data_IF_699638442565
#
_entry.id   IF_699638442565
#
_cell.length_a   1.000
_cell.length_b   1.000
_cell.length_c   1.000
_cell.angle_alpha   90.00
_cell.angle_beta   90.00
_cell.angle_gamma   90.00
#
_symmetry.space_group_name_H-M   'P 1'
#
loop_
_entity.id
_entity.type
_entity.pdbx_description
1 polymer ?
#
# COMPACT_ATOMS: atom_id res chain seq x y z
N UNK A 1 -38.94 46.84 -51.08
CA UNK A 1 -38.14 46.84 -49.99
C UNK A 1 -38.06 45.59 -49.17
N UNK A 2 -37.34 44.64 -48.79
CA UNK A 2 -37.43 43.62 -47.85
C UNK A 2 -37.44 43.74 -46.66
N UNK A 3 -38.46 43.32 -46.04
CA UNK A 3 -38.01 42.70 -44.42
C UNK A 3 -38.62 41.33 -44.42
N UNK A 4 -37.51 40.06 -43.61
CA UNK A 4 -38.13 38.77 -43.83
C UNK A 4 -39.03 38.18 -42.41
N UNK A 5 -39.96 37.65 -42.93
CA UNK A 5 -40.99 37.20 -41.93
C UNK A 5 -39.93 35.51 -41.87
N UNK A 6 -39.39 35.51 -40.59
CA UNK A 6 -38.74 34.77 -39.64
C UNK A 6 -39.64 33.95 -39.74
N UNK A 7 -40.01 32.48 -40.05
CA UNK A 7 -40.92 31.68 -40.05
C UNK A 7 -39.39 30.55 -38.78
N UNK A 8 -40.13 30.48 -37.51
CA UNK A 8 -39.52 29.56 -36.58
C UNK A 8 -39.92 28.47 -36.98
N UNK A 9 -39.06 27.56 -37.39
CA UNK A 9 -39.11 25.84 -37.54
C UNK A 9 -39.22 25.44 -36.28
N UNK A 10 -40.32 25.80 -35.45
CA UNK A 10 -40.42 24.71 -34.47
C UNK A 10 -40.06 23.32 -34.60
N UNK A 11 -38.65 22.22 -34.63
CA UNK A 11 -38.05 21.14 -34.48
C UNK A 11 -39.25 20.43 -33.30
N UNK A 12 -39.86 20.47 -33.60
CA UNK A 12 -40.60 19.05 -31.99
C UNK A 12 -39.82 17.76 -32.40
N UNK A 13 -38.95 17.59 -31.22
CA UNK A 13 -37.79 16.69 -31.11
C UNK A 13 -38.82 15.46 -30.80
N UNK A 14 -39.39 14.94 -31.39
CA UNK A 14 -39.74 13.71 -30.81
C UNK A 14 -38.90 12.90 -29.91
N UNK A 15 -38.96 12.97 -28.90
CA UNK A 15 -38.90 12.52 -27.83
C UNK A 15 -38.98 10.90 -27.56
N UNK A 16 -38.77 9.92 -28.75
CA UNK A 16 -38.47 8.90 -29.31
C UNK A 16 -38.62 7.57 -27.61
N UNK A 17 -39.31 7.33 -26.86
CA UNK A 17 -39.42 6.40 -25.68
C UNK A 17 -38.70 5.05 -25.70
N UNK A 18 -37.56 4.86 -25.13
CA UNK A 18 -37.13 3.72 -25.13
C UNK A 18 -38.59 2.80 -24.73
N UNK A 19 -38.54 1.39 -25.52
CA UNK A 19 -38.99 0.60 -25.54
C UNK A 19 -38.50 -0.68 -24.63
N UNK A 20 -39.63 -1.39 -23.46
CA UNK A 20 -39.39 -2.28 -22.42
C UNK A 20 -38.39 -3.49 -23.35
N UNK A 21 -38.61 -3.96 -24.58
CA UNK A 21 -37.27 -4.78 -25.15
C UNK A 21 -36.20 -4.26 -25.40
N UNK A 22 -35.92 -2.79 -25.78
CA UNK A 22 -35.16 -2.28 -26.06
C UNK A 22 -34.17 -2.02 -24.14
N UNK A 23 -34.79 -2.01 -23.51
CA UNK A 23 -34.16 -1.84 -22.35
C UNK A 23 -33.33 -3.17 -21.93
N UNK A 24 -34.50 -4.00 -22.11
CA UNK A 24 -33.58 -5.35 -21.14
C UNK A 24 -32.87 -5.96 -22.95
N UNK A 25 -33.03 -6.07 -23.69
CA UNK A 25 -31.58 -6.05 -24.84
C UNK A 25 -30.44 -5.57 -23.91
N UNK A 26 -30.33 -3.84 -24.09
CA UNK A 26 -29.54 -2.93 -23.42
C UNK A 26 -28.81 -3.43 -21.99
N UNK A 27 -29.77 -4.00 -21.07
CA UNK A 27 -28.98 -4.40 -19.99
C UNK A 27 -28.56 -6.15 -20.50
N UNK A 28 -29.31 -6.64 -21.02
CA UNK A 28 -28.36 -7.93 -21.39
C UNK A 28 -26.93 -7.87 -21.57
N UNK A 29 -26.61 -7.18 -23.03
CA UNK A 29 -25.36 -6.42 -23.65
C UNK A 29 -24.61 -6.03 -21.81
N UNK A 30 -25.12 -4.71 -21.16
CA UNK A 30 -24.20 -4.42 -20.41
C UNK A 30 -23.78 -5.47 -19.01
N UNK A 31 -24.35 -6.53 -19.10
CA UNK A 31 -24.45 -7.50 -17.77
C UNK A 31 -23.80 -8.49 -18.71
N UNK A 32 -23.32 -8.51 -20.12
CA UNK A 32 -22.25 -9.60 -20.53
C UNK A 32 -20.68 -8.89 -20.30
N UNK A 33 -20.66 -7.29 -20.72
CA UNK A 33 -19.49 -6.23 -20.79
C UNK A 33 -19.15 -6.75 -19.17
N UNK A 34 -19.98 -6.74 -18.03
CA UNK A 34 -19.62 -6.34 -16.54
C UNK A 34 -19.43 -7.80 -15.98
N UNK A 35 -19.77 -8.92 -16.86
CA UNK A 35 -19.10 -9.92 -16.44
C UNK A 35 -17.61 -10.30 -16.68
N UNK A 36 -17.32 -9.61 -17.86
CA UNK A 36 -16.01 -10.08 -18.34
C UNK A 36 -14.92 -8.66 -17.71
N UNK A 37 -15.22 -7.13 -17.52
CA UNK A 37 -15.04 -6.63 -16.84
C UNK A 37 -14.02 -6.84 -15.41
N UNK A 38 -15.08 -6.60 -14.84
CA UNK A 38 -15.00 -7.11 -13.15
C UNK A 38 -13.75 -8.06 -12.61
N UNK A 39 -13.68 -9.01 -13.30
CA UNK A 39 -12.34 -10.23 -12.80
C UNK A 39 -11.21 -9.13 -13.16
N UNK A 40 -11.17 -8.49 -14.32
CA UNK A 40 -9.66 -7.69 -14.60
C UNK A 40 -9.20 -6.44 -13.30
N UNK A 41 -10.32 -5.71 -12.95
CA UNK A 41 -10.62 -4.79 -11.87
C UNK A 41 -9.93 -5.32 -10.84
N UNK A 42 -10.26 -6.72 -10.40
CA UNK A 42 -9.90 -6.97 -8.99
C UNK A 42 -8.30 -6.90 -9.04
N UNK A 43 -7.86 -8.00 -9.84
CA UNK A 43 -6.30 -8.24 -10.65
C UNK A 43 -5.12 -6.91 -10.34
N UNK A 44 -6.20 -5.69 -11.17
CA UNK A 44 -5.53 -4.37 -11.20
C UNK A 44 -5.58 -3.79 -9.45
N UNK A 45 -6.57 -3.76 -8.56
CA UNK A 45 -6.77 -3.54 -7.26
C UNK A 45 -6.04 -3.70 -6.63
N UNK A 46 -5.33 -5.56 -6.46
CA UNK A 46 -4.54 -5.94 -5.55
C UNK A 46 -3.34 -5.34 -5.69
N UNK A 47 -2.69 -5.49 -7.31
CA UNK A 47 -1.20 -4.89 -7.54
C UNK A 47 -1.28 -3.22 -7.17
N UNK A 48 -2.47 -2.65 -6.92
CA UNK A 48 -2.44 -0.91 -6.82
C UNK A 48 -2.28 -1.17 -4.99
N UNK A 49 -2.80 -2.00 -4.12
CA UNK A 49 -2.77 -2.49 -2.96
C UNK A 49 -0.89 -2.66 -2.86
N UNK A 50 -0.83 -3.83 -3.21
CA UNK A 50 0.77 -4.06 -3.60
C UNK A 50 1.58 -2.58 -2.96
N UNK A 51 1.42 -2.22 -4.61
CA UNK A 51 2.43 -1.19 -4.98
C UNK A 51 2.10 0.11 -4.06
N UNK A 52 0.90 -0.03 -3.40
CA UNK A 52 0.50 1.46 -2.10
C UNK A 52 1.48 1.03 -0.96
N UNK A 53 1.60 -0.05 -0.23
CA UNK A 53 2.41 -0.94 0.97
C UNK A 53 3.98 -0.45 0.36
N UNK A 54 4.15 -0.96 -0.77
CA UNK A 54 5.84 -0.86 -0.83
C UNK A 54 6.11 0.41 -0.94
N UNK A 55 5.37 1.17 -1.43
CA UNK A 55 6.09 2.78 -1.81
C UNK A 55 5.70 3.54 0.11
N UNK A 56 4.44 2.98 0.53
CA UNK A 56 4.35 3.45 2.05
C UNK A 56 5.74 2.89 2.81
N UNK A 57 5.96 1.86 2.50
CA UNK A 57 7.23 1.54 3.36
C UNK A 57 8.82 2.38 2.96
N UNK A 58 8.97 2.19 1.89
CA UNK A 58 9.86 3.11 1.25
C UNK A 58 9.54 4.45 1.74
N UNK A 59 8.61 5.26 1.98
CA UNK A 59 8.61 6.21 2.55
C UNK A 59 8.62 6.60 3.86
N UNK A 60 8.42 5.55 4.32
CA UNK A 60 8.56 5.28 5.99
C UNK A 60 9.88 5.09 6.60
N UNK A 61 10.66 3.96 5.59
CA UNK A 61 11.90 4.02 5.88
C UNK A 61 13.04 5.62 5.64
N UNK A 62 12.50 6.08 4.69
CA UNK A 62 13.24 7.29 4.40
C UNK A 62 12.79 8.54 5.67
N UNK A 63 11.93 8.49 5.75
CA UNK A 63 11.57 9.25 6.55
C UNK A 63 12.15 8.86 8.00
N UNK A 64 12.48 7.49 8.94
CA UNK A 64 12.68 7.09 10.18
C UNK A 64 14.48 7.65 9.76
N UNK A 65 15.02 7.20 8.88
CA UNK A 65 16.49 7.74 8.61
C UNK A 65 16.59 9.17 8.40
N UNK A 66 15.67 9.99 8.14
CA UNK A 66 15.68 11.78 7.88
C UNK A 66 15.50 12.04 9.52
N UNK A 67 14.44 11.59 10.17
CA UNK A 67 14.31 12.16 11.85
C UNK A 67 15.72 11.54 12.86
N UNK A 68 16.44 10.61 12.44
CA UNK A 68 17.50 10.00 12.79
C UNK A 68 18.82 11.06 12.88
N UNK A 69 19.11 10.95 11.60
CA UNK A 69 19.97 12.26 11.14
C UNK A 69 19.56 13.63 11.67
N UNK A 70 18.10 14.04 11.69
CA UNK A 70 17.57 15.23 12.34
C UNK A 70 17.96 15.74 13.79
N UNK A 71 17.66 14.33 14.66
CA UNK A 71 17.67 14.42 16.01
C UNK A 71 19.13 13.66 16.94
N UNK A 72 19.91 13.43 15.55
CA UNK A 72 21.25 12.60 16.30
C UNK A 72 20.80 11.61 16.96
N UNK A 73 20.53 10.16 16.03
CA UNK A 73 19.94 9.48 16.65
C UNK A 73 18.59 9.21 16.95
N UNK A 74 18.60 7.96 18.23
CA UNK A 74 17.29 7.93 18.65
C UNK A 74 16.10 7.31 17.83
N UNK A 75 15.83 6.90 16.77
CA UNK A 75 14.72 6.69 15.76
C UNK A 75 14.37 5.27 15.34
N UNK A 76 13.49 4.49 16.17
CA UNK A 76 12.98 3.03 16.13
C UNK A 76 12.12 3.48 14.46
N UNK A 77 11.78 1.89 13.94
CA UNK A 77 10.60 1.73 13.45
C UNK A 77 10.40 0.11 13.88
N UNK A 78 8.58 0.31 14.07
CA UNK A 78 8.42 -0.92 14.88
C UNK A 78 7.17 -1.34 14.32
N UNK A 79 6.75 -2.73 13.69
CA UNK A 79 5.42 -3.52 13.19
C UNK A 79 4.20 -3.46 14.41
N UNK A 80 3.26 -3.32 13.86
CA UNK A 80 2.41 -3.84 14.57
C UNK A 80 1.62 -5.14 14.72
N UNK A 81 1.37 -5.37 15.61
CA UNK A 81 0.75 -6.61 16.59
C UNK A 81 -0.35 -6.91 15.93
N UNK A 82 -1.08 -8.01 16.41
CA UNK A 82 -2.25 -8.29 15.85
C UNK A 82 -3.10 -7.55 17.35
N UNK A 83 -4.30 -7.05 16.44
CA UNK A 83 -5.25 -6.45 17.10
C UNK A 83 -6.70 -6.76 17.48
N UNK A 84 -7.02 -7.38 18.88
CA UNK A 84 -8.25 -8.00 18.95
C UNK A 84 -9.38 -7.30 17.78
N UNK A 85 -10.25 -7.94 17.17
CA UNK A 85 -11.08 -6.88 16.13
C UNK A 85 -10.83 -6.29 15.32
N UNK A 86 -9.23 -6.07 15.26
CA UNK A 86 -8.56 -5.37 13.86
C UNK A 86 -8.03 -6.46 13.06
N UNK A 87 -6.56 -6.01 12.45
CA UNK A 87 -6.04 -6.94 11.51
C UNK A 87 -5.05 -8.08 12.46
N UNK A 88 -4.74 -9.20 11.47
CA UNK A 88 -4.42 -10.17 12.10
C UNK A 88 -3.23 -11.22 11.72
N UNK A 89 -2.55 -10.40 10.48
CA UNK A 89 -1.84 -10.55 9.77
C UNK A 89 -0.48 -9.81 10.28
N UNK A 90 0.11 -10.33 11.39
CA UNK A 90 1.20 -9.90 12.49
C UNK A 90 1.28 -10.36 13.62
N UNK A 91 0.92 -12.29 13.35
CA UNK A 91 1.17 -12.99 14.38
C UNK A 91 2.12 -13.76 14.87
N UNK A 92 3.70 -13.32 13.90
CA UNK A 92 4.71 -13.80 14.00
C UNK A 92 5.75 -12.52 14.33
N UNK A 93 6.80 -12.56 14.55
CA UNK A 93 8.03 -11.41 14.47
C UNK A 93 8.55 -11.43 12.96
N UNK A 94 7.90 -12.00 11.97
CA UNK A 94 8.51 -11.54 10.76
C UNK A 94 7.16 -10.85 9.54
N UNK A 95 6.39 -11.32 10.37
CA UNK A 95 4.67 -10.82 9.46
C UNK A 95 4.66 -9.07 10.06
N UNK A 96 4.29 -8.07 9.41
CA UNK A 96 4.14 -6.71 9.08
C UNK A 96 3.34 -6.41 8.50
N UNK A 97 2.53 -6.95 8.34
CA UNK A 97 1.07 -7.20 7.05
C UNK A 97 0.04 -6.35 8.07
N UNK A 98 0.09 -5.62 9.55
CA UNK A 98 -0.78 -4.63 9.71
C UNK A 98 -0.50 -3.49 9.62
N UNK A 99 0.76 -3.35 9.51
CA UNK A 99 1.41 -2.06 9.08
C UNK A 99 2.61 -1.79 10.58
N UNK A 100 3.10 -0.61 10.35
CA UNK A 100 4.44 -0.31 11.07
C UNK A 100 4.33 1.52 11.62
N UNK A 101 5.01 1.57 12.49
CA UNK A 101 5.34 2.87 12.98
C UNK A 101 6.44 3.64 13.56
N UNK A 102 6.61 4.94 13.22
CA UNK A 102 8.15 4.98 13.51
C UNK A 102 8.40 6.18 14.83
N UNK A 103 9.23 5.81 15.53
CA UNK A 103 8.88 6.46 16.72
C UNK A 103 10.58 6.66 17.23
N UNK A 104 10.27 7.62 18.05
CA UNK A 104 11.39 8.60 18.77
C UNK A 104 11.73 7.71 20.00
N UNK A 105 12.47 6.95 20.22
CA UNK A 105 13.71 5.81 21.85
C UNK A 105 13.63 7.30 22.56
N UNK A 106 13.07 7.72 23.46
CA UNK A 106 13.55 8.73 24.28
C UNK A 106 14.53 8.49 25.12
N UNK A 107 14.22 7.09 25.90
CA UNK A 107 15.21 6.58 26.72
C UNK A 107 16.45 5.60 26.77
N UNK A 108 16.58 5.75 24.95
CA UNK A 108 17.90 4.92 24.35
C UNK A 108 17.70 3.36 24.68
N UNK A 109 17.10 2.88 25.20
CA UNK A 109 16.82 1.42 25.49
C UNK A 109 16.53 0.22 23.75
N UNK A 110 16.14 1.32 23.30
CA UNK A 110 15.87 0.92 21.92
C UNK A 110 14.96 -0.14 21.52
N UNK A 111 13.54 0.08 22.46
CA UNK A 111 12.80 -0.90 22.43
C UNK A 111 11.58 0.21 22.04
N UNK A 112 10.90 0.27 21.78
CA UNK A 112 9.32 1.18 21.74
C UNK A 112 8.75 0.60 23.47
N UNK A 113 8.55 1.96 23.93
CA UNK A 113 7.47 1.82 25.15
C UNK A 113 7.00 2.87 25.28
N UNK A 114 5.52 2.11 25.25
CA UNK A 114 4.35 3.11 25.29
C UNK A 114 4.10 4.67 26.44
N UNK A 115 4.71 4.36 26.99
CA UNK A 115 4.72 4.82 28.43
C UNK A 115 6.10 6.49 28.17
N UNK A 116 6.69 6.40 27.63
CA UNK A 116 8.11 6.85 27.44
C UNK A 116 8.63 7.27 25.95
N UNK A 117 8.11 6.39 25.27
CA UNK A 117 8.65 6.64 23.90
C UNK A 117 7.23 7.26 23.51
N UNK A 118 7.57 8.47 22.04
CA UNK A 118 6.87 9.07 21.33
C UNK A 118 6.42 8.69 19.53
N UNK A 119 5.45 8.12 19.24
CA UNK A 119 5.52 7.85 17.71
C UNK A 119 5.25 9.43 16.82
N UNK A 120 6.12 9.38 16.25
CA UNK A 120 6.58 10.30 14.91
C UNK A 120 5.35 10.09 13.67
N UNK A 121 4.64 8.97 13.23
CA UNK A 121 4.32 8.47 12.27
C UNK A 121 4.08 7.19 12.31
N UNK A 122 3.09 6.81 11.48
CA UNK A 122 1.90 5.43 11.67
C UNK A 122 1.42 5.12 10.59
N UNK A 123 1.51 3.94 10.13
CA UNK A 123 0.72 3.58 8.99
C UNK A 123 0.16 2.26 9.22
N UNK A 124 -1.49 2.01 9.16
CA UNK A 124 -1.97 1.04 9.90
C UNK A 124 -2.20 0.25 7.99
N UNK A 125 -2.08 -1.41 8.21
CA UNK A 125 -3.02 -1.65 6.81
C UNK A 125 -4.03 -2.75 7.22
N UNK A 126 -5.02 -3.03 6.23
CA UNK A 126 -5.92 -3.39 6.58
C UNK A 126 -6.22 -4.79 6.22
N UNK A 127 -4.93 -5.54 6.15
CA UNK A 127 -4.70 -6.69 6.23
C UNK A 127 -4.59 -7.40 4.61
N UNK A 128 -4.99 -6.74 3.63
CA UNK A 128 -5.38 -7.06 2.48
C UNK A 128 -3.95 -7.68 1.45
N UNK A 129 -2.44 -6.83 1.79
CA UNK A 129 -1.42 -7.07 1.82
C UNK A 129 -0.85 -8.07 3.14
N UNK A 130 0.17 -9.11 2.08
CA UNK A 130 1.11 -9.39 3.51
C UNK A 130 1.98 -9.17 3.41
N UNK A 131 3.42 -8.56 4.20
CA UNK A 131 4.36 -8.09 4.58
C UNK A 131 5.01 -8.88 5.23
N UNK A 132 6.30 -9.40 4.90
CA UNK A 132 7.13 -9.94 5.54
C UNK A 132 8.23 -9.56 5.30
N UNK A 133 9.20 -9.60 7.09
CA UNK A 133 10.55 -9.09 6.90
C UNK A 133 11.04 -10.29 6.93
N UNK A 134 12.44 -10.96 6.14
CA UNK A 134 12.89 -11.72 6.29
C UNK A 134 14.04 -11.53 6.89
N UNK A 135 14.72 -10.64 7.46
CA UNK A 135 15.74 -10.34 8.19
C UNK A 135 15.86 -10.42 9.64
N UNK A 136 14.21 -10.74 10.03
CA UNK A 136 14.08 -11.39 11.08
C UNK A 136 13.88 -10.21 12.28
N UNK A 137 12.73 -9.35 12.62
CA UNK A 137 12.83 -8.29 13.77
C UNK A 137 11.81 -7.46 13.72
N UNK A 138 10.72 -7.63 14.86
CA UNK A 138 9.73 -6.16 15.36
C UNK A 138 10.32 -5.04 15.45
N UNK A 139 11.58 -5.12 15.51
CA UNK A 139 11.78 -3.87 15.71
C UNK A 139 13.32 -2.89 14.31
N UNK A 140 13.03 -1.70 13.68
CA UNK A 140 14.53 -1.76 13.06
C UNK A 140 14.56 -0.77 13.79
N UNK A 141 16.27 0.02 14.27
CA UNK A 141 16.25 1.14 14.81
C UNK A 141 17.43 2.04 13.69
N UNK A 142 17.72 3.53 13.42
CA UNK A 142 18.40 4.12 13.03
C UNK A 142 19.53 4.61 13.51
N UNK A 143 20.48 4.83 13.49
CA UNK A 143 21.63 5.93 14.32
C UNK A 143 21.71 6.94 13.78
N UNK A 144 22.84 7.83 14.39
CA UNK A 144 22.70 9.42 14.22
C UNK A 144 22.96 9.94 12.52
N UNK A 145 24.10 8.92 11.93
CA UNK A 145 23.87 8.64 10.10
C UNK A 145 23.18 8.16 9.75
N UNK A 146 22.09 7.37 10.23
CA UNK A 146 20.68 7.10 9.25
C UNK A 146 21.05 5.67 9.16
N UNK A 147 22.11 5.14 9.49
CA UNK A 147 22.56 3.32 9.56
C UNK A 147 21.10 2.26 10.07
N UNK A 148 20.80 2.05 9.04
CA UNK A 148 20.17 0.98 9.94
C UNK A 148 20.40 -0.69 10.79
N UNK A 149 19.90 -0.30 12.00
CA UNK A 149 20.59 -1.65 12.76
C UNK A 149 20.58 -3.00 12.30
N UNK A 150 21.59 -3.73 12.40
CA UNK A 150 22.34 -5.32 12.13
C UNK A 150 22.83 -4.85 10.75
N UNK A 151 23.73 -6.29 10.63
CA UNK A 151 24.92 -5.94 9.03
C UNK A 151 24.06 -6.40 8.11
N UNK A 152 22.97 -7.08 8.22
CA UNK A 152 22.45 -7.84 6.79
C UNK A 152 21.25 -6.64 6.23
N UNK A 153 20.78 -6.61 4.80
CA UNK A 153 20.22 -5.49 3.97
C UNK A 153 18.78 -5.83 5.23
N UNK A 154 17.81 -5.08 4.86
CA UNK A 154 16.74 -5.21 5.26
C UNK A 154 15.99 -5.26 4.07
N UNK A 155 14.73 -6.86 4.20
CA UNK A 155 14.30 -7.47 2.94
C UNK A 155 12.85 -7.35 3.36
N UNK A 156 11.66 -7.00 2.75
CA UNK A 156 10.69 -6.73 2.82
C UNK A 156 9.73 -7.28 1.82
N UNK A 157 9.07 -8.05 1.67
CA UNK A 157 8.61 -8.97 0.48
C UNK A 157 6.98 -8.88 0.79
N UNK A 158 6.28 -8.12 0.15
CA UNK A 158 4.74 -7.73 -0.28
C UNK A 158 4.15 -8.58 -1.16
N UNK A 159 3.09 -9.46 -0.37
CA UNK A 159 2.47 -10.41 -1.23
C UNK A 159 0.78 -10.54 -1.45
N UNK A 160 0.03 -10.17 -2.16
CA UNK A 160 -1.42 -10.07 -2.32
C UNK A 160 -2.16 -10.98 -1.33
N UNK A 161 -2.75 -10.93 -0.02
CA UNK A 161 -3.43 -11.30 0.49
C UNK A 161 -4.15 -13.28 -0.12
N UNK A 162 -4.74 -12.99 -1.01
CA UNK A 162 -5.43 -13.86 -1.57
C UNK A 162 -4.77 -15.17 -2.70
N UNK A 163 -3.78 -14.72 -3.33
CA UNK A 163 -2.93 -15.35 -3.95
C UNK A 163 -2.10 -15.76 -3.42
N UNK A 164 -1.41 -15.03 -2.46
CA UNK A 164 -0.04 -15.62 -1.73
C UNK A 164 1.52 -15.55 -2.82
N UNK A 165 2.26 -16.18 -2.61
CA UNK A 165 4.01 -16.66 -2.68
C UNK A 165 3.67 -16.20 -4.75
N UNK A 166 2.31 -17.00 -5.15
CA UNK A 166 2.11 -17.52 -6.72
C UNK A 166 1.91 -16.50 -7.49
N UNK A 167 1.51 -14.98 -6.77
CA UNK A 167 1.49 -13.87 -7.38
C UNK A 167 2.35 -13.15 -8.39
N UNK A 168 2.56 -13.22 -9.27
CA UNK A 168 3.33 -12.59 -10.18
C UNK A 168 3.50 -10.95 -9.72
N UNK A 169 2.55 -10.38 -9.19
CA UNK A 169 2.31 -9.18 -8.54
C UNK A 169 3.08 -8.75 -7.00
N UNK A 170 3.94 -10.34 -6.78
CA UNK A 170 4.76 -10.05 -5.57
C UNK A 170 5.89 -8.97 -5.76
N UNK A 171 5.91 -8.19 -4.26
CA UNK A 171 7.02 -7.12 -4.93
C UNK A 171 8.05 -7.10 -3.62
N UNK A 172 9.45 -7.28 -3.76
CA UNK A 172 10.75 -7.09 -2.80
C UNK A 172 11.04 -5.78 -2.51
N UNK A 173 11.01 -4.87 -1.43
CA UNK A 173 12.02 -4.06 -0.95
C UNK A 173 13.07 -4.02 0.14
N UNK A 174 14.05 -3.94 -0.92
CA UNK A 174 15.53 -4.36 -0.17
C UNK A 174 15.97 -2.93 0.22
N UNK A 175 16.43 -3.03 1.60
CA UNK A 175 17.42 -1.69 2.10
C UNK A 175 18.96 -2.27 2.79
N UNK A 176 19.31 -1.21 1.72
CA UNK A 176 21.20 -1.68 2.50
C UNK A 176 21.31 -1.09 4.15
N UNK A 177 22.37 -1.60 4.86
CA UNK A 177 22.39 -0.86 6.21
C UNK A 177 22.48 0.66 6.24
N UNK A 178 23.26 1.01 4.63
CA UNK A 178 23.75 2.17 4.46
C UNK A 178 22.40 3.02 4.31
N UNK A 179 21.42 2.36 3.99
CA UNK A 179 19.88 3.34 3.79
C UNK A 179 19.54 3.43 2.44
N UNK A 180 20.50 2.52 1.20
CA UNK A 180 20.23 2.29 -0.18
C UNK A 180 18.94 1.99 -0.31
N UNK A 181 17.67 2.00 -0.68
CA UNK A 181 16.39 0.99 -1.08
C UNK A 181 16.50 0.74 -2.89
N UNK A 182 15.88 -0.01 -2.90
CA UNK A 182 15.76 -0.97 -3.93
C UNK A 182 14.21 -1.58 -3.93
N UNK A 183 13.36 -1.27 -5.07
CA UNK A 183 12.23 -2.50 -5.46
C UNK A 183 12.43 -3.70 -6.21
N UNK A 184 12.26 -4.72 -6.12
CA UNK A 184 12.21 -5.60 -7.10
C UNK A 184 10.84 -6.19 -7.48
N UNK A 185 10.23 -6.35 -8.94
CA UNK A 185 9.74 -7.12 -8.98
C UNK A 185 8.74 -8.29 -9.26
N UNK A 186 9.56 -8.84 -8.14
CA UNK A 186 9.32 -10.51 -7.64
C UNK A 186 9.92 -11.23 -6.30
N UNK A 187 9.31 -12.17 -6.05
CA UNK A 187 9.47 -12.54 -4.97
C UNK A 187 10.34 -13.39 -4.83
N UNK A 188 11.85 -12.35 -4.22
CA UNK A 188 12.90 -12.85 -4.17
C UNK A 188 13.57 -12.60 -2.82
N UNK A 189 14.95 -13.06 -2.44
CA UNK A 189 15.43 -12.55 -1.51
C UNK A 189 16.68 -11.38 -2.08
N UNK A 190 16.76 -10.26 -0.99
CA UNK A 190 17.91 -9.06 -1.31
C UNK A 190 19.38 -9.70 -0.71
N UNK A 191 19.79 -10.23 -2.49
CA UNK A 191 21.16 -10.73 -2.69
C UNK A 191 21.80 -9.72 -1.98
N UNK A 192 22.85 -9.65 -1.23
CA UNK A 192 23.93 -9.25 -0.89
C UNK A 192 24.85 -8.06 -1.74
#
# INVERSE_FOLDING_TARGET
MQLFLVMTTAYTHQQGGLTLVEALTALAILSILAAIALPQFRELHERWQVTQAVRAMESSLMLARSEAIRRGGGIGMRKFGNEPGGCQNAGTNQEWGCGWFIYEDVNGNGSWNKTQDRILHELRLTGSVNVMHNSGGVNIKFDRYGKASGLNAKGFKFLPERTGTQSSYAQTLCMSSGGRIRIIKDYSDCKK
#
